data_IF_182680879589
#
_entry.id   IF_182680879589
#
_cell.length_a   1.000
_cell.length_b   1.000
_cell.length_c   1.000
_cell.angle_alpha   90.00
_cell.angle_beta   90.00
_cell.angle_gamma   90.00
#
_symmetry.space_group_name_H-M   'P 1'
#
loop_
_entity.id
_entity.type
_entity.pdbx_description
1 polymer ?
#
# COMPACT_ATOMS: atom_id res chain seq x y z
N UNK A 1 61.23 -18.51 15.38
CA UNK A 1 60.41 -17.47 16.20
C UNK A 1 59.48 -16.76 14.75
N UNK A 2 58.22 -17.77 14.41
CA UNK A 2 57.74 -17.24 13.59
C UNK A 2 56.57 -16.18 14.48
N UNK A 3 56.56 -15.00 13.28
CA UNK A 3 55.81 -14.04 13.80
C UNK A 3 54.09 -14.12 13.51
N UNK A 4 53.25 -14.39 14.29
CA UNK A 4 52.18 -14.77 14.08
C UNK A 4 51.44 -13.47 13.55
N UNK A 5 51.52 -12.89 12.23
CA UNK A 5 50.87 -11.79 12.09
C UNK A 5 49.39 -11.83 11.81
N UNK A 6 48.23 -11.43 12.59
CA UNK A 6 47.09 -11.35 12.82
C UNK A 6 46.49 -10.63 11.71
N UNK A 7 45.98 -11.48 11.08
CA UNK A 7 45.36 -10.63 9.76
C UNK A 7 44.29 -9.43 10.67
N UNK A 8 44.76 -8.51 9.68
CA UNK A 8 43.80 -6.56 9.82
C UNK A 8 42.40 -6.90 10.40
N UNK A 9 41.84 -6.74 11.10
CA UNK A 9 40.62 -6.58 11.98
C UNK A 9 40.21 -4.96 12.65
N UNK A 10 39.17 -4.56 12.24
CA UNK A 10 38.31 -3.93 12.65
C UNK A 10 37.58 -3.86 13.89
N UNK A 11 37.05 -3.00 14.87
CA UNK A 11 36.28 -3.13 15.75
C UNK A 11 35.27 -2.24 15.95
N UNK A 12 33.79 -2.98 15.48
CA UNK A 12 32.75 -1.69 15.49
C UNK A 12 31.57 -1.47 16.36
N UNK A 13 31.62 -0.30 17.44
CA UNK A 13 30.63 -0.34 18.32
C UNK A 13 29.31 -0.51 17.87
N UNK A 14 28.46 -1.73 18.28
CA UNK A 14 27.39 -1.92 18.50
C UNK A 14 26.51 -2.20 19.63
N UNK A 15 25.35 -2.11 20.13
CA UNK A 15 24.56 -1.89 20.83
C UNK A 15 24.77 -3.39 21.96
N UNK A 16 24.32 -3.31 23.27
CA UNK A 16 24.06 -4.45 23.97
C UNK A 16 23.67 -5.48 23.49
N UNK A 17 24.63 -6.83 24.32
CA UNK A 17 24.13 -8.05 24.19
C UNK A 17 24.00 -8.23 22.24
N UNK A 18 24.64 -7.93 21.11
CA UNK A 18 24.27 -8.88 19.49
C UNK A 18 23.92 -10.21 19.70
N UNK A 19 23.02 -10.31 19.25
CA UNK A 19 22.43 -11.96 19.24
C UNK A 19 22.43 -12.93 18.37
N UNK A 20 22.06 -12.24 16.92
CA UNK A 20 21.62 -12.57 15.55
C UNK A 20 22.98 -12.24 14.78
N UNK A 21 22.97 -12.73 13.68
CA UNK A 21 23.88 -12.66 12.66
C UNK A 21 23.87 -11.20 12.07
N UNK A 22 24.93 -10.65 11.83
CA UNK A 22 24.34 -9.67 11.25
C UNK A 22 23.97 -9.48 9.68
N UNK A 23 23.19 -8.39 9.25
CA UNK A 23 22.48 -8.64 7.53
C UNK A 23 23.43 -7.98 7.16
N UNK A 24 23.72 -8.05 5.56
CA UNK A 24 24.71 -7.41 4.77
C UNK A 24 23.75 -6.59 4.08
N UNK A 25 23.13 -5.72 3.65
CA UNK A 25 22.66 -5.14 2.20
C UNK A 25 22.64 -3.23 2.78
N UNK A 26 22.85 -2.71 1.40
CA UNK A 26 22.69 -1.66 1.03
C UNK A 26 21.45 -0.43 2.16
N UNK A 27 21.92 -0.18 2.62
CA UNK A 27 20.62 0.55 4.03
C UNK A 27 20.50 2.01 3.02
N UNK A 28 21.78 2.89 2.45
CA UNK A 28 21.90 4.40 2.32
C UNK A 28 21.38 4.35 0.95
N UNK A 29 21.31 3.24 -0.20
CA UNK A 29 21.10 3.38 -1.48
C UNK A 29 22.21 3.82 -2.13
N UNK A 30 23.80 3.26 -1.54
CA UNK A 30 24.86 4.26 -2.67
C UNK A 30 25.38 2.39 -2.84
N UNK A 31 25.36 1.43 -3.61
CA UNK A 31 25.25 0.85 -3.89
C UNK A 31 26.58 -0.14 -2.98
N UNK A 32 27.01 0.28 -2.03
CA UNK A 32 28.03 -0.52 -0.81
C UNK A 32 27.35 -1.14 0.05
N UNK A 33 27.87 -2.57 0.49
CA UNK A 33 27.12 -3.05 1.43
C UNK A 33 27.66 -2.33 2.44
N UNK A 34 25.93 -2.23 3.43
CA UNK A 34 26.40 -1.86 4.84
C UNK A 34 26.28 -3.04 5.63
N UNK A 35 26.47 -2.88 6.95
CA UNK A 35 26.18 -3.93 8.36
C UNK A 35 25.07 -3.44 9.04
N UNK A 36 23.86 -4.17 9.48
CA UNK A 36 22.89 -3.93 10.38
C UNK A 36 23.01 -5.02 11.16
N UNK A 37 23.20 -5.04 12.81
CA UNK A 37 23.25 -5.57 13.86
C UNK A 37 21.90 -5.69 15.18
N UNK A 38 21.54 -6.41 15.08
CA UNK A 38 20.20 -6.46 15.94
C UNK A 38 21.23 -6.47 17.49
N UNK A 39 20.73 -5.88 18.65
CA UNK A 39 21.45 -5.43 19.88
C UNK A 39 20.20 -6.10 20.81
N UNK A 40 19.62 -7.48 21.30
CA UNK A 40 19.17 -7.59 22.05
C UNK A 40 19.01 -7.14 23.87
N UNK A 41 20.06 -7.29 24.09
CA UNK A 41 20.53 -6.60 25.53
C UNK A 41 19.83 -5.10 25.63
N UNK A 42 20.24 -4.30 24.15
CA UNK A 42 19.67 -2.67 24.52
C UNK A 42 18.73 -2.66 24.29
N UNK A 43 18.31 -3.75 23.01
CA UNK A 43 16.76 -3.21 22.84
C UNK A 43 16.55 -2.48 21.51
N UNK A 44 18.01 -2.38 20.61
CA UNK A 44 18.26 -1.66 19.84
C UNK A 44 18.75 -2.53 18.39
N UNK A 45 18.68 -1.72 17.53
CA UNK A 45 19.69 -2.28 16.20
C UNK A 45 20.82 -1.07 15.70
N UNK A 46 21.94 -1.56 15.38
CA UNK A 46 22.96 -0.81 14.76
C UNK A 46 23.12 -0.67 13.19
N UNK A 47 23.44 0.11 12.85
CA UNK A 47 23.74 0.50 11.34
C UNK A 47 25.20 1.22 11.08
N UNK A 48 25.66 0.29 10.30
CA UNK A 48 27.03 0.72 10.30
C UNK A 48 27.60 0.73 8.52
N UNK A 49 27.70 2.09 7.88
CA UNK A 49 28.11 2.34 6.71
C UNK A 49 29.31 1.65 6.22
N UNK A 50 29.36 1.12 5.20
CA UNK A 50 30.58 0.50 4.30
C UNK A 50 31.47 1.40 3.40
N UNK A 51 32.30 1.67 3.21
CA UNK A 51 33.57 2.31 2.16
C UNK A 51 33.89 1.98 1.20
N UNK A 52 33.03 0.39 0.53
CA UNK A 52 33.40 -0.37 -0.70
C UNK A 52 34.51 -1.04 -0.48
N UNK A 53 35.67 -0.58 0.41
CA UNK A 53 36.95 -1.32 0.67
C UNK A 53 37.32 -1.68 1.79
N UNK A 54 35.91 -2.74 2.40
CA UNK A 54 35.78 -3.43 3.86
C UNK A 54 36.12 -2.65 4.80
N UNK A 55 36.13 -1.41 5.10
CA UNK A 55 35.76 -0.71 6.27
C UNK A 55 34.50 -0.05 6.47
N UNK A 56 34.33 -0.11 8.12
CA UNK A 56 32.73 0.03 8.50
C UNK A 56 32.59 1.25 9.35
N UNK A 57 32.21 2.72 8.83
CA UNK A 57 32.00 3.42 10.29
C UNK A 57 30.42 3.10 10.88
N UNK A 58 30.36 3.37 12.33
CA UNK A 58 29.33 3.42 12.53
C UNK A 58 28.42 4.43 12.46
N UNK A 59 26.85 4.38 11.92
CA UNK A 59 26.47 5.21 11.66
C UNK A 59 24.89 5.55 12.56
N UNK A 60 24.39 4.68 12.46
CA UNK A 60 23.18 5.07 13.19
C UNK A 60 22.87 4.17 14.39
N UNK A 61 21.90 4.19 15.61
CA UNK A 61 21.30 2.80 16.43
C UNK A 61 19.97 3.68 16.58
N UNK A 62 19.31 2.48 16.36
CA UNK A 62 17.62 2.65 16.04
C UNK A 62 17.07 1.89 17.33
N UNK A 63 16.24 2.79 18.12
CA UNK A 63 15.05 1.76 19.21
C UNK A 63 14.36 0.97 18.64
N UNK A 64 14.08 -0.12 18.89
CA UNK A 64 13.19 -1.15 18.19
C UNK A 64 12.29 -1.77 18.98
N UNK A 65 12.85 -1.95 20.28
CA UNK A 65 11.80 -2.51 21.56
C UNK A 65 12.45 -3.48 22.29
N UNK A 66 11.92 -4.16 22.53
CA UNK A 66 12.22 -5.32 23.64
C UNK A 66 12.74 -6.42 23.26
N UNK A 67 13.91 -6.98 23.42
CA UNK A 67 15.06 -7.76 23.41
C UNK A 67 14.81 -8.35 21.53
N UNK A 68 15.06 -8.00 20.79
CA UNK A 68 15.69 -8.14 19.33
C UNK A 68 16.66 -9.60 19.26
N UNK A 69 15.88 -10.44 18.45
CA UNK A 69 16.40 -11.98 19.19
C UNK A 69 16.70 -12.61 17.55
N UNK A 70 15.78 -11.90 16.57
CA UNK A 70 16.19 -12.61 15.12
C UNK A 70 16.91 -11.86 14.82
N UNK A 71 17.44 -12.19 13.61
CA UNK A 71 18.26 -11.00 12.57
C UNK A 71 17.28 -10.26 11.95
N UNK A 72 17.93 -8.61 11.69
CA UNK A 72 16.99 -8.02 11.21
C UNK A 72 16.95 -8.36 9.47
N UNK A 73 15.61 -7.67 9.11
CA UNK A 73 15.13 -8.36 7.69
C UNK A 73 15.26 -6.54 6.70
N UNK A 74 16.38 -6.68 5.73
CA UNK A 74 16.29 -5.73 5.22
C UNK A 74 15.17 -5.74 3.36
N UNK A 75 14.51 -5.16 3.29
CA UNK A 75 13.61 -5.70 1.66
C UNK A 75 12.70 -4.14 1.74
N UNK A 76 12.68 -3.83 0.33
CA UNK A 76 11.67 -2.61 -0.10
C UNK A 76 10.37 -3.53 -0.12
N UNK A 77 9.75 -3.00 1.09
CA UNK A 77 8.21 -3.26 1.02
C UNK A 77 7.31 -2.69 0.30
N UNK A 78 7.74 -1.42 0.62
CA UNK A 78 7.03 -0.24 -0.44
C UNK A 78 7.30 0.25 -1.90
N UNK A 79 8.22 -0.35 -1.96
CA UNK A 79 8.51 -0.74 -3.80
C UNK A 79 8.66 0.87 -4.40
N UNK A 80 9.55 1.35 -3.31
CA UNK A 80 10.04 3.04 -3.77
C UNK A 80 11.55 2.57 -4.25
N UNK A 81 12.62 1.47 -4.00
CA UNK A 81 13.76 1.64 -4.24
C UNK A 81 14.73 1.44 -3.17
N UNK A 82 14.07 1.50 -2.55
CA UNK A 82 14.57 1.81 -1.00
C UNK A 82 14.98 0.94 0.73
N UNK A 83 15.93 0.07 0.34
CA UNK A 83 15.74 -0.73 1.57
C UNK A 83 14.97 -0.65 2.94
N UNK A 84 14.02 -1.15 2.98
CA UNK A 84 13.57 -0.71 4.14
C UNK A 84 13.65 -2.14 5.53
N UNK A 85 13.69 -1.52 6.83
CA UNK A 85 14.50 -2.36 7.77
C UNK A 85 12.99 -3.25 8.65
N UNK A 86 13.12 -4.05 8.94
CA UNK A 86 12.00 -5.09 9.84
C UNK A 86 12.69 -6.03 10.80
N UNK A 87 12.22 -5.98 12.32
CA UNK A 87 13.12 -6.19 13.79
C UNK A 87 11.96 -6.65 14.22
N UNK A 88 11.29 -7.97 14.60
CA UNK A 88 10.94 -8.60 15.93
C UNK A 88 11.29 -8.44 16.86
N UNK A 89 10.41 -7.83 17.64
CA UNK A 89 10.77 -8.00 19.45
C UNK A 89 10.16 -8.89 20.42
N UNK A 90 10.90 -9.81 20.55
CA UNK A 90 10.56 -10.88 21.53
C UNK A 90 9.64 -10.61 22.96
N UNK A 91 10.22 -9.92 23.37
CA UNK A 91 9.62 -9.26 24.98
C UNK A 91 8.67 -8.60 24.26
N UNK A 92 8.47 -7.48 23.76
CA UNK A 92 7.43 -6.75 23.58
C UNK A 92 5.87 -7.57 22.74
N UNK A 93 6.54 -8.94 21.75
CA UNK A 93 5.51 -9.73 21.40
C UNK A 93 4.90 -8.44 19.84
N UNK A 94 5.42 -7.63 19.38
CA UNK A 94 5.49 -7.02 18.94
C UNK A 94 6.52 -6.89 17.08
N UNK A 95 6.48 -6.25 16.22
CA UNK A 95 7.41 -5.77 15.18
C UNK A 95 7.81 -4.46 14.76
N UNK A 96 8.88 -4.28 14.95
CA UNK A 96 9.14 -2.71 14.62
C UNK A 96 9.37 -2.50 12.64
N UNK A 97 9.12 -1.46 11.81
CA UNK A 97 9.36 -1.44 11.00
C UNK A 97 9.83 0.04 10.68
N UNK A 98 10.58 0.46 10.01
CA UNK A 98 12.06 1.91 9.53
C UNK A 98 11.72 1.42 8.07
N UNK A 99 10.51 2.39 7.50
CA UNK A 99 10.63 2.71 5.88
C UNK A 99 12.09 3.21 5.54
N UNK A 100 13.18 3.28 4.75
CA UNK A 100 14.21 3.76 4.48
C UNK A 100 13.25 4.92 3.42
N UNK A 101 14.20 5.84 3.64
CA UNK A 101 14.34 7.38 2.93
C UNK A 101 15.23 7.40 1.73
N UNK A 102 16.56 6.91 2.23
CA UNK A 102 17.58 6.77 1.52
C UNK A 102 18.20 7.84 1.95
N UNK A 103 17.80 8.49 3.21
CA UNK A 103 18.27 10.10 4.07
C UNK A 103 19.22 9.64 4.97
N UNK A 104 20.67 8.88 4.18
CA UNK A 104 21.81 8.43 5.02
C UNK A 104 23.15 9.31 5.07
N UNK A 105 22.88 9.89 3.78
CA UNK A 105 23.52 11.21 3.46
C UNK A 105 22.78 12.28 3.04
N UNK A 106 22.62 13.30 4.40
CA UNK A 106 21.89 14.42 4.04
C UNK A 106 23.43 15.28 3.20
N UNK A 107 22.91 15.50 1.95
CA UNK A 107 23.93 16.33 0.98
C UNK A 107 24.76 17.52 1.55
N UNK A 108 25.61 17.58 2.32
CA UNK A 108 26.19 18.71 2.57
C UNK A 108 26.80 19.75 1.86
N UNK A 109 27.06 20.22 1.63
CA UNK A 109 28.25 21.54 0.50
C UNK A 109 29.38 20.94 0.82
N UNK A 110 29.98 20.32 1.68
CA UNK A 110 31.23 19.31 1.97
C UNK A 110 31.64 18.67 0.82
N UNK A 111 30.08 17.65 0.83
CA UNK A 111 29.98 16.73 0.16
C UNK A 111 30.21 16.51 -1.92
N UNK A 112 29.52 18.02 -2.36
CA UNK A 112 29.68 18.73 -3.29
C UNK A 112 30.96 18.95 -3.16
N UNK A 113 32.43 19.05 -3.07
CA UNK A 113 33.22 19.69 -3.07
C UNK A 113 33.84 19.19 -4.51
N UNK A 114 34.22 20.28 -5.47
CA UNK A 114 34.96 19.61 -6.88
C UNK A 114 35.95 20.04 -6.53
N UNK A 115 36.76 20.69 -5.63
CA UNK A 115 38.10 21.14 -5.84
C UNK A 115 39.75 20.51 -6.55
N UNK A 116 39.40 19.40 -5.89
CA UNK A 116 40.18 18.29 -6.12
C UNK A 116 39.61 16.69 -6.47
N UNK A 117 40.63 16.56 -7.27
CA UNK A 117 40.07 15.37 -8.44
C UNK A 117 39.24 13.97 -7.49
N UNK A 118 39.73 14.08 -6.32
CA UNK A 118 38.93 12.66 -5.56
C UNK A 118 37.76 13.24 -5.25
N UNK A 119 37.50 14.54 -4.68
CA UNK A 119 35.98 14.78 -4.19
C UNK A 119 35.63 15.40 -5.34
N UNK A 120 35.86 15.39 -6.40
CA UNK A 120 35.14 15.93 -7.29
C UNK A 120 34.53 14.59 -7.64
N UNK A 121 35.09 13.07 -8.23
CA UNK A 121 34.87 11.79 -8.18
C UNK A 121 33.71 11.15 -6.92
N UNK A 122 34.09 11.66 -6.03
CA UNK A 122 32.55 11.23 -4.77
C UNK A 122 31.44 11.90 -4.83
N UNK A 123 31.38 13.77 -5.61
CA UNK A 123 30.47 14.16 -5.82
C UNK A 123 29.62 14.15 -7.32
N UNK A 124 30.17 13.23 -7.99
CA UNK A 124 29.90 12.55 -9.18
C UNK A 124 28.98 11.52 -8.57
N UNK A 125 29.38 10.54 -8.30
CA UNK A 125 28.87 9.19 -7.66
C UNK A 125 27.42 9.40 -6.65
N UNK A 126 27.55 10.40 -5.52
CA UNK A 126 26.76 11.43 -5.05
C UNK A 126 25.22 11.92 -5.64
N UNK A 127 25.99 12.58 -6.60
CA UNK A 127 24.91 12.51 -7.71
C UNK A 127 24.53 11.75 -8.65
N UNK A 128 24.96 10.68 -9.06
CA UNK A 128 24.40 9.82 -9.59
C UNK A 128 23.63 8.41 -8.87
N UNK A 129 23.57 8.91 -7.53
CA UNK A 129 22.85 8.05 -6.48
C UNK A 129 21.30 8.68 -6.35
N UNK A 130 21.85 10.19 -6.21
CA UNK A 130 20.77 11.20 -6.27
C UNK A 130 19.54 11.00 -7.51
N UNK A 131 20.24 10.91 -8.44
CA UNK A 131 19.32 11.02 -9.72
C UNK A 131 18.68 9.15 -10.14
N UNK A 132 19.42 8.61 -9.66
CA UNK A 132 18.90 7.07 -9.43
C UNK A 132 17.34 7.52 -8.68
N UNK A 133 17.37 7.43 -7.39
CA UNK A 133 16.36 7.67 -6.49
C UNK A 133 15.57 8.87 -7.38
N UNK A 134 15.62 9.99 -8.11
CA UNK A 134 14.64 10.31 -8.94
C UNK A 134 14.05 9.85 -9.65
N UNK A 135 14.71 8.94 -10.31
CA UNK A 135 14.06 7.95 -11.31
C UNK A 135 13.16 6.93 -11.02
N UNK A 136 13.84 6.29 -9.69
CA UNK A 136 12.89 5.46 -8.42
C UNK A 136 11.64 6.27 -8.13
N UNK A 137 11.59 7.74 -7.68
CA UNK A 137 9.91 8.20 -7.52
C UNK A 137 9.49 8.45 -8.86
N UNK A 138 10.12 8.56 -9.91
CA UNK A 138 9.32 8.71 -11.37
C UNK A 138 8.61 7.39 -11.69
N UNK A 139 9.29 6.40 -11.64
CA UNK A 139 8.64 5.15 -11.95
C UNK A 139 7.56 4.66 -11.05
N UNK A 140 7.91 4.94 -9.73
CA UNK A 140 6.47 5.01 -8.91
C UNK A 140 5.39 5.66 -8.99
N UNK A 141 5.23 6.95 -8.99
CA UNK A 141 4.76 7.75 -9.63
C UNK A 141 4.14 7.12 -11.06
N UNK A 142 4.42 6.75 -12.00
CA UNK A 142 3.79 5.94 -13.18
C UNK A 142 3.27 4.70 -12.96
N UNK A 143 4.14 3.70 -12.26
CA UNK A 143 3.25 2.74 -11.71
C UNK A 143 2.22 3.27 -10.83
N UNK A 144 1.61 4.09 -10.44
CA UNK A 144 0.07 4.72 -9.65
C UNK A 144 -0.46 5.49 -10.79
N UNK A 145 0.25 6.05 -11.76
CA UNK A 145 -0.82 6.16 -13.12
C UNK A 145 -1.52 5.39 -13.59
N UNK A 146 -0.96 4.22 -13.69
CA UNK A 146 -1.03 3.22 -14.50
C UNK A 146 -2.24 2.32 -13.66
N UNK A 147 -1.99 2.01 -11.98
CA UNK A 147 -2.87 1.45 -11.04
C UNK A 147 -4.52 2.54 -11.24
N UNK A 148 -3.83 3.92 -10.86
CA UNK A 148 -5.41 5.01 -11.11
C UNK A 148 -6.36 4.58 -12.28
N UNK A 149 -5.49 4.39 -13.69
CA UNK A 149 -6.33 4.38 -14.72
C UNK A 149 -7.08 3.21 -14.69
N UNK A 150 -6.33 1.87 -14.49
CA UNK A 150 -7.08 0.93 -14.40
C UNK A 150 -7.94 1.22 -13.13
N UNK A 151 -7.96 1.41 -12.05
CA UNK A 151 -8.96 1.69 -10.73
C UNK A 151 -10.50 2.55 -11.88
N UNK A 152 -9.73 3.17 -12.17
CA UNK A 152 -10.79 4.35 -12.91
C UNK A 152 -11.65 3.70 -14.35
N UNK A 153 -11.18 2.98 -15.01
CA UNK A 153 -12.19 1.93 -16.01
C UNK A 153 -12.54 0.62 -14.99
N UNK A 154 -12.15 0.70 -14.17
CA UNK A 154 -12.83 -0.77 -13.01
C UNK A 154 -14.07 -0.17 -12.39
N UNK A 155 -13.97 0.82 -12.35
CA UNK A 155 -15.10 1.77 -11.22
C UNK A 155 -15.88 2.35 -12.75
N UNK A 156 -15.83 3.19 -13.87
CA UNK A 156 -16.71 3.20 -14.97
C UNK A 156 -17.80 1.63 -15.53
N UNK A 157 -16.78 0.65 -15.68
CA UNK A 157 -17.50 -0.22 -15.85
C UNK A 157 -18.95 -0.93 -15.04
N UNK A 158 -18.63 -0.49 -13.64
CA UNK A 158 -18.87 -0.69 -12.57
C UNK A 158 -20.37 0.24 -12.28
N UNK A 159 -20.20 1.26 -12.45
CA UNK A 159 -21.25 2.67 -12.94
C UNK A 159 -22.13 2.11 -14.02
N UNK A 160 -21.61 1.59 -15.23
CA UNK A 160 -22.37 1.23 -15.71
C UNK A 160 -23.04 -0.17 -15.76
N UNK A 161 -22.56 -0.82 -15.09
CA UNK A 161 -23.41 -2.30 -14.75
C UNK A 161 -24.73 -2.04 -13.62
N UNK A 162 -24.37 -1.01 -12.57
CA UNK A 162 -25.13 -0.52 -11.71
C UNK A 162 -26.74 0.24 -12.41
N UNK A 163 -25.94 1.22 -13.32
CA UNK A 163 -27.04 1.81 -14.18
C UNK A 163 -28.08 0.61 -14.71
N UNK A 164 -27.50 -0.49 -15.68
CA UNK A 164 -28.32 -1.00 -15.90
C UNK A 164 -28.95 -1.99 -15.35
N UNK A 165 -28.49 -2.43 -14.01
CA UNK A 165 -29.38 -3.39 -13.12
C UNK A 165 -30.38 -2.40 -12.23
N UNK A 166 -30.11 -0.89 -12.47
CA UNK A 166 -30.70 -0.18 -12.23
C UNK A 166 -32.44 0.18 -12.78
N UNK A 167 -31.83 0.67 -14.30
CA UNK A 167 -32.83 0.80 -15.35
C UNK A 167 -33.89 -0.68 -15.20
N UNK A 168 -32.88 -2.36 -15.04
CA UNK A 168 -33.81 -3.39 -14.97
C UNK A 168 -34.81 -3.14 -13.88
N UNK A 169 -34.63 -2.87 -12.56
CA UNK A 169 -35.66 -2.72 -11.36
C UNK A 169 -36.73 -1.71 -12.21
N UNK A 170 -36.82 -0.62 -12.40
CA UNK A 170 -37.16 0.52 -12.61
C UNK A 170 -38.55 0.34 -13.59
N UNK A 171 -37.80 -0.69 -14.64
CA UNK A 171 -38.86 -1.05 -15.64
C UNK A 171 -39.70 -2.11 -15.48
N UNK A 172 -39.02 -3.02 -14.53
CA UNK A 172 -40.01 -4.64 -13.79
C UNK A 172 -40.86 -3.74 -12.69
N UNK A 173 -40.35 -2.84 -12.08
CA UNK A 173 -41.53 -1.66 -11.01
C UNK A 173 -42.55 -1.35 -12.00
N UNK A 174 -42.27 -0.49 -13.10
CA UNK A 174 -43.16 0.18 -13.30
C UNK A 174 -43.92 -0.75 -14.77
N UNK A 175 -43.44 -1.72 -14.92
CA UNK A 175 -44.85 -3.26 -15.41
C UNK A 175 -45.71 -3.26 -14.89
N UNK A 176 -44.79 -3.99 -13.20
CA UNK A 176 -45.86 -4.25 -12.39
C UNK A 176 -46.85 -2.99 -12.19
N UNK A 177 -46.53 -1.94 -11.55
CA UNK A 177 -47.59 -0.62 -11.43
C UNK A 177 -48.33 -0.65 -12.61
N UNK A 178 -47.65 -0.32 -13.76
CA UNK A 178 -49.01 -0.71 -15.19
C UNK A 178 -50.34 -1.77 -15.34
N UNK A 179 -49.02 -3.12 -14.94
CA UNK A 179 -50.45 -3.67 -14.79
C UNK A 179 -51.39 -4.02 -13.58
N UNK A 180 -50.89 -3.54 -12.07
CA UNK A 180 -51.63 -3.29 -11.40
C UNK A 180 -52.77 -2.39 -11.99
N UNK A 181 -52.52 -0.68 -12.57
CA UNK A 181 -53.27 -0.55 -12.67
C UNK A 181 -54.88 -0.46 -13.29
N UNK A 182 -53.86 -1.68 -14.44
CA UNK A 182 -54.46 -1.48 -15.18
C UNK A 182 -55.98 -2.91 -15.38
N UNK A 183 -55.29 -4.24 -14.19
CA UNK A 183 -56.07 -4.77 -13.23
C UNK A 183 -57.37 -4.50 -12.61
N UNK A 184 -56.90 -2.68 -11.69
CA UNK A 184 -58.22 -2.09 -11.37
C UNK A 184 -58.90 -0.96 -12.59
N UNK A 185 -58.68 -1.03 -13.40
CA UNK A 185 -59.19 -0.12 -14.17
C UNK A 185 -60.45 -1.13 -14.75
N UNK A 186 -59.55 -2.50 -15.41
CA UNK A 186 -60.90 -3.64 -16.09
C UNK A 186 -61.32 -3.84 -14.86
N UNK A 187 -61.24 -3.86 -13.09
CA UNK A 187 -62.31 -4.38 -12.20
C UNK A 187 -63.17 -3.44 -12.18
N UNK A 188 -63.19 -1.95 -12.24
CA UNK A 188 -63.53 -0.70 -12.00
C UNK A 188 -64.50 -1.12 -13.20
N UNK A 189 -64.55 -0.71 -14.74
CA UNK A 189 -65.42 -1.42 -15.34
C UNK A 189 -65.88 -2.06 -15.52
N UNK A 190 -66.01 -3.47 -15.22
CA UNK A 190 -66.56 -4.71 -14.83
C UNK A 190 -67.50 -4.36 -14.07
N UNK A 191 -66.83 -3.95 -13.07
CA UNK A 191 -68.02 -3.36 -11.86
C UNK A 191 -69.25 -2.58 -11.91
N UNK A 192 -68.60 -1.83 -12.89
CA UNK A 192 -69.69 -0.92 -13.30
C UNK A 192 -70.78 -1.24 -14.24
N UNK A 193 -70.29 -2.28 -15.11
CA UNK A 193 -71.19 -2.89 -16.56
C UNK A 193 -71.54 -4.05 -15.68
N UNK A 194 -71.21 -4.55 -14.47
CA UNK A 194 -71.97 -5.77 -13.76
C UNK A 194 -73.45 -4.93 -13.09
N UNK A 195 -73.14 -4.11 -12.28
CA UNK A 195 -73.77 -3.23 -11.84
C UNK A 195 -75.26 -2.27 -12.61
N UNK A 196 -74.92 -1.97 -13.65
CA UNK A 196 -75.66 -1.16 -14.47
C UNK A 196 -76.82 -2.67 -14.99
N UNK A 197 -75.62 -3.84 -15.32
CA UNK A 197 -77.02 -4.93 -15.89
C UNK A 197 -77.61 -5.64 -14.93
N UNK A 198 -77.31 -5.56 -13.36
CA UNK A 198 -77.95 -6.13 -12.70
C UNK A 198 -79.00 -5.16 -11.99
N UNK A 199 -78.66 -3.84 -12.35
CA UNK A 199 -80.12 -2.40 -12.59
C UNK A 199 -81.21 -2.95 -13.10
N UNK A 200 -80.60 -2.90 -14.75
CA UNK A 200 -81.54 -3.32 -15.37
C UNK A 200 -82.16 -4.66 -15.05
N UNK A 201 -81.89 -5.77 -15.17
CA UNK A 201 -82.58 -7.07 -14.53
C UNK A 201 -83.30 -7.09 -13.45
N UNK A 202 -83.43 -6.31 -12.41
CA UNK A 202 -84.00 -5.65 -11.09
C UNK A 202 -85.37 -4.76 -11.99
N UNK A 203 -85.11 -3.61 -13.02
CA UNK A 203 -86.31 -3.31 -13.41
C UNK A 203 -87.32 -3.91 -14.00
N UNK A 204 -86.55 -5.07 -14.87
CA UNK A 204 -87.40 -6.32 -15.63
C UNK A 204 -88.22 -6.76 -14.58
N UNK A 205 -87.89 -7.32 -13.55
CA UNK A 205 -88.64 -7.80 -12.06
C UNK A 205 -89.88 -6.84 -11.87
N UNK A 206 -89.73 -5.80 -11.73
CA UNK A 206 -90.41 -4.73 -11.44
C UNK A 206 -91.68 -4.05 -12.04
N UNK A 207 -91.10 -4.59 -13.63
CA UNK A 207 -91.62 -4.27 -14.83
C UNK A 207 -93.15 -5.69 -14.64
N UNK A 208 -92.69 -6.75 -14.74
CA UNK A 208 -93.64 -8.12 -14.79
C UNK A 208 -94.27 -7.71 -13.32
N UNK A 209 -93.95 -7.20 -12.30
CA UNK A 209 -94.79 -6.97 -11.15
C UNK A 209 -95.83 -6.03 -11.24
N UNK A 210 -95.54 -5.10 -12.18
CA UNK A 210 -97.09 -4.21 -12.63
C UNK A 210 -98.43 -4.18 -13.28
N UNK A 211 -98.10 -5.46 -13.82
CA UNK A 211 -99.41 -5.89 -14.60
C UNK A 211 -100.30 -6.73 -13.23
#
# INVERSE_FOLDING_TARGET
MEMEISPPHQTLSVGSGPYSSPVLKDVNDDDILDIVTSNKGSGTVSIALGDGHGNFTPHQTLTVGGSPNASPTLVDINNDGVSDLLVTNFSTNDMSVFLGDGEYETLTSEDLDISTQPRAQNALALVDAALYRLSQRRASIGAFQNRLDSASNAALLTVENLDAAKSQILDADIAEETAELTRQQILQQAGVSVLSQANVSLQIVLDLLKF
#
